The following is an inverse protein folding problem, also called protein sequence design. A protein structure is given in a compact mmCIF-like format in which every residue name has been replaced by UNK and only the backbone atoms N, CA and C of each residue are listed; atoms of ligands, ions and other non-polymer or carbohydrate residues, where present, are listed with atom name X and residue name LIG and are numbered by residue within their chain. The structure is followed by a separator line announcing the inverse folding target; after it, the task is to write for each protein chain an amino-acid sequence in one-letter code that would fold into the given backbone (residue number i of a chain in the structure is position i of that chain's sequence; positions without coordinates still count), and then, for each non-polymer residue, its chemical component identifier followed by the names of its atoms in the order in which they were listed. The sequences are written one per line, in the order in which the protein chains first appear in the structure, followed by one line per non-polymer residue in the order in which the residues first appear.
data_IF_118413890524
#
_entry.id   IF_118413890524
#
_cell.length_a   1.000
_cell.length_b   1.000
_cell.length_c   1.000
_cell.angle_alpha   90.00
_cell.angle_beta   90.00
_cell.angle_gamma   90.00
#
_symmetry.space_group_name_H-M   'P 1'
#
loop_
_entity.id
_entity.type
_entity.pdbx_description
1 polymer ?
#
# COMPACT_ATOMS: atom_id res chain seq x y z
N UNK A 1 -5.14 18.93 -39.46
CA UNK A 1 -4.00 18.59 -39.00
C UNK A 1 -4.40 17.82 -37.18
N UNK A 2 -3.98 16.64 -37.81
CA UNK A 2 -4.24 16.16 -35.78
C UNK A 2 -3.53 16.95 -34.94
N UNK A 3 -4.18 16.86 -33.91
CA UNK A 3 -3.19 17.34 -32.55
C UNK A 3 -2.12 16.13 -32.09
N UNK A 4 -1.18 16.47 -32.29
CA UNK A 4 -0.07 15.72 -31.96
C UNK A 4 -0.08 16.04 -30.84
N UNK A 5 -0.88 14.59 -29.54
CA UNK A 5 -0.34 14.20 -28.40
C UNK A 5 0.76 14.74 -27.82
N UNK A 6 1.43 15.43 -27.05
CA UNK A 6 2.70 15.83 -26.34
C UNK A 6 2.80 13.98 -25.88
N UNK A 7 3.73 13.18 -25.91
CA UNK A 7 4.31 11.83 -25.71
C UNK A 7 4.91 11.88 -24.14
N UNK A 8 4.73 13.07 -23.37
CA UNK A 8 4.83 13.66 -22.34
C UNK A 8 3.85 13.82 -21.24
N UNK A 9 2.59 14.24 -21.62
CA UNK A 9 1.06 14.79 -21.58
C UNK A 9 0.28 13.45 -21.38
N UNK A 10 1.15 12.52 -20.84
CA UNK A 10 0.46 10.93 -20.07
C UNK A 10 -0.38 11.31 -18.81
N UNK A 11 -1.61 11.48 -18.44
CA UNK A 11 -2.11 12.27 -17.52
C UNK A 11 -2.65 10.72 -16.76
N UNK A 12 -1.99 10.62 -15.26
CA UNK A 12 -2.54 9.37 -14.31
C UNK A 12 -3.87 9.87 -14.66
N UNK A 13 -5.02 8.94 -14.50
CA UNK A 13 -6.66 8.48 -13.71
C UNK A 13 -6.92 7.70 -12.82
N UNK A 14 -7.84 8.33 -12.30
CA UNK A 14 -8.24 7.32 -10.75
C UNK A 14 -8.69 5.63 -11.43
N UNK A 15 -8.51 4.99 -11.33
CA UNK A 15 -9.28 3.89 -11.58
C UNK A 15 -10.37 3.93 -10.79
N UNK A 16 -11.75 3.20 -11.40
CA UNK A 16 -12.72 2.89 -10.80
C UNK A 16 -13.17 1.71 -9.94
N UNK A 17 -13.60 1.83 -9.04
CA UNK A 17 -14.14 0.66 -8.37
C UNK A 17 -15.04 -0.15 -9.15
N UNK A 18 -14.18 -1.45 -8.95
CA UNK A 18 -14.98 -2.67 -9.87
C UNK A 18 -14.42 -2.85 -11.35
N UNK A 19 -13.44 -2.53 -11.88
CA UNK A 19 -12.66 -2.24 -12.86
C UNK A 19 -11.27 -3.02 -12.69
N UNK A 20 -10.86 -3.46 -11.38
CA UNK A 20 -9.71 -4.44 -10.80
C UNK A 20 -10.36 -5.10 -10.10
N UNK A 21 -11.40 -5.60 -9.35
CA UNK A 21 -11.76 -6.48 -8.28
C UNK A 21 -10.72 -6.51 -7.34
N UNK A 22 -10.26 -7.79 -7.96
CA UNK A 22 -9.15 -8.31 -6.41
C UNK A 22 -8.23 -7.37 -6.21
N UNK A 23 -7.98 -6.22 -7.05
CA UNK A 23 -7.00 -5.50 -6.16
C UNK A 23 -7.48 -4.07 -5.22
N UNK A 24 -9.22 -3.89 -5.64
CA UNK A 24 -10.30 -3.12 -5.19
C UNK A 24 -10.26 -4.31 -3.69
N UNK A 25 -10.35 -5.31 -3.41
CA UNK A 25 -10.51 -6.11 -2.30
C UNK A 25 -9.15 -6.20 -1.42
N UNK A 26 -8.23 -6.50 -2.37
CA UNK A 26 -6.53 -6.42 -1.64
C UNK A 26 -6.50 -4.48 -0.76
N UNK A 27 -6.97 -3.90 -1.77
CA UNK A 27 -6.75 -2.29 -1.56
C UNK A 27 -7.45 -2.12 -0.17
N UNK A 28 -8.76 -2.69 0.07
CA UNK A 28 -9.57 -2.10 1.12
C UNK A 28 -8.96 -2.87 2.66
N UNK A 29 -8.53 -3.82 2.34
CA UNK A 29 -7.16 -4.84 3.35
C UNK A 29 -6.62 -3.85 3.91
N UNK A 30 -5.60 -3.30 2.86
CA UNK A 30 -4.34 -2.69 3.59
C UNK A 30 -5.25 -0.92 3.85
N UNK A 31 -6.20 -0.65 3.23
CA UNK A 31 -6.67 0.62 3.94
C UNK A 31 -7.52 0.24 5.49
N UNK A 32 -7.65 -0.49 5.83
CA UNK A 32 -7.75 -0.88 7.23
C UNK A 32 -6.67 -0.72 8.25
N UNK A 33 -5.47 -1.14 7.90
CA UNK A 33 -4.43 -1.09 8.61
C UNK A 33 -4.06 0.28 8.53
N UNK A 34 -3.99 0.99 7.33
CA UNK A 34 -3.47 2.67 7.16
C UNK A 34 -4.86 3.26 7.91
N UNK A 35 -6.10 3.37 8.50
CA UNK A 35 -7.33 3.69 8.99
C UNK A 35 -6.81 3.51 10.45
N UNK A 36 -6.02 1.92 10.57
CA UNK A 36 -6.02 1.76 12.15
C UNK A 36 -4.01 2.65 12.79
N UNK A 37 -3.51 3.16 11.87
CA UNK A 37 -2.29 3.21 12.22
C UNK A 37 -2.11 4.53 11.79
N UNK A 38 -2.78 5.18 10.94
CA UNK A 38 -2.61 6.99 10.49
C UNK A 38 -4.60 6.93 10.26
N UNK A 39 -5.15 7.15 11.34
CA UNK A 39 -6.32 7.91 11.34
C UNK A 39 -6.72 8.90 10.57
N UNK A 40 -6.09 10.36 10.80
CA UNK A 40 -5.78 11.09 10.19
C UNK A 40 -6.06 11.01 8.29
N UNK A 41 -5.60 10.19 8.06
CA UNK A 41 -5.53 10.06 6.41
C UNK A 41 -6.62 9.01 5.68
N UNK A 42 -7.01 9.98 4.63
CA UNK A 42 -8.19 9.33 3.94
C UNK A 42 -7.74 7.70 2.95
N UNK A 43 -8.47 7.13 2.84
CA UNK A 43 -8.08 5.60 2.07
C UNK A 43 -6.95 6.13 0.82
N UNK A 44 -5.94 4.95 0.74
CA UNK A 44 -5.45 4.90 -0.54
C UNK A 44 -6.36 4.86 -1.91
N UNK A 45 -5.65 4.63 -2.61
CA UNK A 45 -6.87 4.63 -4.16
C UNK A 45 -5.67 4.00 -5.02
N UNK A 46 -6.24 3.78 -6.34
CA UNK A 46 -5.30 3.37 -7.47
C UNK A 46 -5.70 4.23 -8.58
N UNK A 47 -4.44 4.34 -8.97
CA UNK A 47 -4.33 5.58 -9.90
C UNK A 47 -3.58 4.69 -11.46
N UNK A 48 -4.40 4.64 -12.44
CA UNK A 48 -3.99 4.46 -13.79
C UNK A 48 -3.17 5.50 -14.57
N UNK A 49 -2.02 4.67 -15.02
CA UNK A 49 -1.20 5.54 -15.95
C UNK A 49 -0.94 5.13 -17.19
N UNK A 50 -1.07 5.65 -18.27
CA UNK A 50 -0.97 4.91 -19.73
C UNK A 50 0.26 4.45 -20.05
N UNK A 51 0.23 3.05 -20.70
CA UNK A 51 1.74 2.78 -20.88
C UNK A 51 2.60 3.18 -21.83
N UNK A 52 3.52 3.49 -22.13
CA UNK A 52 4.66 4.09 -22.76
C UNK A 52 4.48 3.41 -24.22
N UNK A 53 4.54 4.41 -25.21
CA UNK A 53 4.21 3.73 -26.96
C UNK A 53 5.47 2.79 -26.92
N UNK A 54 6.64 2.52 -26.10
CA UNK A 54 7.73 1.93 -26.35
C UNK A 54 7.54 0.16 -24.81
N UNK A 55 6.20 0.79 -24.64
CA UNK A 55 5.61 -0.48 -23.77
C UNK A 55 5.30 -2.11 -25.37
N UNK A 56 5.78 -3.23 -24.50
CA UNK A 56 5.19 -4.07 -25.69
C UNK A 56 3.81 -4.59 -25.76
N UNK A 57 3.08 -4.28 -24.61
CA UNK A 57 1.86 -4.08 -24.88
C UNK A 57 1.44 -2.64 -24.11
N UNK A 58 0.89 -1.74 -24.72
CA UNK A 58 0.81 -0.56 -24.26
C UNK A 58 -0.84 -0.50 -23.21
N UNK A 59 -0.59 -1.74 -22.17
CA UNK A 59 -2.21 -1.30 -21.39
C UNK A 59 -1.86 0.12 -20.02
N UNK A 60 -2.46 0.22 -19.49
CA UNK A 60 -2.95 1.22 -18.28
C UNK A 60 -1.78 0.34 -17.37
N UNK A 61 -0.94 0.99 -16.69
CA UNK A 61 -0.17 0.61 -15.03
C UNK A 61 -0.89 0.75 -13.74
N UNK A 62 -1.61 0.39 -13.04
CA UNK A 62 -1.90 0.71 -11.99
C UNK A 62 -1.12 0.91 -11.10
N UNK A 63 -0.96 1.66 -10.46
CA UNK A 63 -0.89 2.58 -9.05
C UNK A 63 -1.58 2.34 -7.27
N UNK A 64 -0.65 2.03 -6.56
CA UNK A 64 -1.31 2.60 -5.44
C UNK A 64 -0.99 4.19 -5.00
N UNK A 65 -1.75 4.72 -4.37
CA UNK A 65 -1.54 6.09 -4.96
C UNK A 65 -2.48 6.54 -3.43
N UNK A 66 -2.01 8.03 -2.67
CA UNK A 66 -2.41 8.67 -1.38
C UNK A 66 -3.88 9.30 -2.33
N UNK A 67 -4.95 9.67 -0.86
CA UNK A 67 -5.97 10.35 -1.86
C UNK A 67 -5.97 11.07 -2.20
N UNK A 68 -4.73 12.22 -2.38
CA UNK A 68 -4.43 13.08 -3.46
C UNK A 68 -3.79 12.78 -4.98
N UNK A 69 -3.81 11.38 -4.85
CA UNK A 69 -2.97 10.61 -6.43
C UNK A 69 -1.78 10.88 -6.83
N UNK A 70 -0.67 11.17 -5.33
CA UNK A 70 -0.26 10.93 -5.71
C UNK A 70 0.80 9.77 -5.08
N UNK A 71 1.52 9.21 -5.94
CA UNK A 71 2.42 7.52 -5.28
C UNK A 71 3.48 7.86 -5.56
N UNK A 72 4.35 6.92 -4.84
CA UNK A 72 5.52 6.35 -5.25
C UNK A 72 6.08 5.07 -5.35
N UNK A 73 6.98 4.40 -6.16
CA UNK A 73 7.66 3.32 -6.56
C UNK A 73 6.81 2.75 -8.07
N UNK A 74 6.66 1.53 -8.34
CA UNK A 74 6.55 0.82 -9.59
C UNK A 74 5.15 0.82 -9.59
N UNK A 75 4.33 0.46 -10.51
CA UNK A 75 3.30 -0.25 -11.08
C UNK A 75 2.92 -1.28 -10.26
N UNK A 76 1.78 -2.39 -9.98
CA UNK A 76 1.44 -3.38 -9.62
C UNK A 76 1.79 -4.49 -11.01
N UNK A 77 2.16 -5.36 -10.27
CA UNK A 77 2.73 -6.75 -11.25
C UNK A 77 1.77 -6.78 -12.34
N UNK A 78 1.94 -7.27 -13.80
CA UNK A 78 1.01 -7.47 -14.14
C UNK A 78 0.67 -8.97 -14.14
N UNK A 79 -0.75 -9.28 -13.75
CA UNK A 79 -1.43 -10.58 -13.71
C UNK A 79 -1.25 -11.00 -12.24
N UNK A 80 -0.46 -9.94 -11.34
CA UNK A 80 -0.58 -9.97 -9.84
C UNK A 80 -2.06 -10.00 -9.06
N UNK A 81 -3.14 -9.49 -10.05
CA UNK A 81 -4.76 -9.91 -9.81
C UNK A 81 -5.22 -11.79 -10.23
N UNK A 82 -4.17 -12.19 -10.90
CA UNK A 82 -4.68 -14.03 -10.60
C UNK A 82 -4.75 -14.46 -9.77
N UNK A 83 -4.78 -13.87 -8.71
CA UNK A 83 -5.05 -14.65 -7.36
C UNK A 83 -5.24 -13.64 -5.95
N UNK A 84 -6.06 -13.65 -5.20
CA UNK A 84 -6.13 -13.02 -3.69
C UNK A 84 -4.65 -12.54 -3.00
N UNK A 85 -3.93 -13.54 -3.08
CA UNK A 85 -3.09 -13.67 -2.24
C UNK A 85 -1.56 -12.86 -2.88
N UNK A 86 -1.37 -12.82 -4.06
CA UNK A 86 -0.64 -12.31 -4.81
C UNK A 86 -0.71 -11.09 -5.21
N UNK A 87 -1.99 -11.09 -5.21
CA UNK A 87 -3.19 -9.22 -5.49
C UNK A 87 -2.66 -8.67 -4.37
N UNK A 88 -2.79 -8.95 -2.58
CA UNK A 88 -2.61 -8.46 -1.40
C UNK A 88 -0.68 -8.08 -1.11
N UNK A 89 -0.25 -9.27 -1.61
CA UNK A 89 1.05 -8.79 -1.39
C UNK A 89 1.62 -7.61 -2.26
N UNK A 90 1.45 -7.50 -3.34
CA UNK A 90 1.47 -6.45 -4.32
C UNK A 90 1.17 -5.20 -3.71
N UNK A 91 0.14 -5.24 -3.35
CA UNK A 91 -1.20 -3.53 -3.22
C UNK A 91 0.17 -3.21 -1.49
N UNK A 92 -0.14 -4.24 -1.04
CA UNK A 92 0.94 -4.07 0.21
C UNK A 92 1.73 -3.70 0.34
N UNK A 93 2.59 -4.30 -0.60
CA UNK A 93 4.08 -3.64 -0.74
C UNK A 93 4.06 -1.79 -1.59
N UNK A 94 3.19 -1.93 -2.61
CA UNK A 94 2.97 -0.54 -3.56
C UNK A 94 2.73 0.71 -2.17
N UNK A 95 1.28 0.13 -1.63
CA UNK A 95 1.11 1.23 -0.02
C UNK A 95 2.13 1.57 0.23
N UNK A 96 3.29 0.23 0.87
CA UNK A 96 4.12 0.47 2.19
C UNK A 96 5.40 1.66 1.43
N UNK A 97 6.00 1.62 0.14
CA UNK A 97 6.35 2.02 -0.75
C UNK A 97 6.10 3.76 -0.57
N UNK A 98 4.47 3.93 -1.08
CA UNK A 98 3.98 5.32 -1.36
C UNK A 98 4.04 5.88 0.29
N UNK A 99 3.11 5.44 0.70
CA UNK A 99 2.72 6.08 2.26
C UNK A 99 4.39 6.39 2.73
N UNK A 100 5.43 5.69 2.89
CA UNK A 100 6.39 5.88 3.51
C UNK A 100 7.56 6.90 2.73
N UNK A 101 7.15 7.15 1.94
CA UNK A 101 8.05 7.71 0.83
C UNK A 101 7.88 9.34 0.27
N UNK A 102 5.83 9.18 0.02
CA UNK A 102 4.85 10.52 0.21
C UNK A 102 5.09 11.47 1.55
N UNK A 103 5.03 10.25 2.22
CA UNK A 103 5.07 10.90 3.61
C UNK A 103 6.10 11.07 4.55
N UNK A 104 7.51 10.50 4.37
CA UNK A 104 7.78 10.74 4.64
C UNK A 104 8.24 10.03 6.42
N UNK A 105 8.32 8.95 6.36
CA UNK A 105 7.78 8.62 7.88
C UNK A 105 7.75 6.66 7.47
N UNK A 106 8.03 5.81 8.48
CA UNK A 106 7.71 4.55 8.44
C UNK A 106 6.89 4.35 8.61
N UNK A 107 6.61 3.24 7.55
CA UNK A 107 4.70 2.79 7.39
C UNK A 107 4.88 1.78 7.57
N UNK A 108 4.46 0.62 7.92
CA UNK A 108 3.54 0.96 9.17
C UNK A 108 4.32 0.66 10.23
N UNK A 109 4.24 1.51 11.94
CA UNK A 109 5.22 1.41 12.71
C UNK A 109 4.46 0.41 13.39
N UNK A 110 5.54 -0.63 14.44
CA UNK A 110 5.63 -1.42 15.08
C UNK A 110 4.80 -0.76 16.56
N UNK A 111 4.16 -1.11 17.15
CA UNK A 111 3.53 -0.57 18.36
C UNK A 111 3.87 -0.88 19.61
N UNK A 112 4.87 -2.21 19.86
CA UNK A 112 5.39 -2.34 21.05
C UNK A 112 6.90 -1.56 20.23
N UNK A 113 7.67 -1.59 19.30
CA UNK A 113 9.36 -1.38 19.50
C UNK A 113 9.20 0.03 18.65
N UNK A 114 8.35 0.63 18.15
CA UNK A 114 8.50 1.73 17.73
C UNK A 114 9.49 1.75 16.26
N UNK A 115 9.40 1.02 15.48
CA UNK A 115 10.18 0.49 14.24
C UNK A 115 9.53 0.40 12.99
N UNK A 116 9.81 0.94 12.12
CA UNK A 116 9.36 0.56 11.05
C UNK A 116 8.88 -1.21 10.62
N UNK A 117 7.83 -1.51 10.24
CA UNK A 117 7.40 -2.95 9.86
C UNK A 117 7.68 -2.97 8.41
N UNK A 118 8.42 -4.58 8.12
CA UNK A 118 8.07 -4.64 6.76
C UNK A 118 7.08 -5.98 6.22
N UNK A 119 6.53 -5.62 5.08
CA UNK A 119 5.79 -6.57 4.39
C UNK A 119 6.74 -7.65 4.36
N UNK A 120 6.32 -9.13 4.20
CA UNK A 120 7.19 -10.39 4.53
C UNK A 120 5.88 -11.37 4.18
N UNK A 121 6.34 -12.67 3.66
CA UNK A 121 5.11 -13.84 3.22
C UNK A 121 5.48 -14.88 4.58
N UNK A 122 4.27 -15.13 5.30
CA UNK A 122 4.53 -16.12 6.28
C UNK A 122 3.11 -16.90 6.28
N UNK A 123 3.16 -18.34 6.10
CA UNK A 123 2.61 -19.47 6.21
C UNK A 123 1.20 -18.80 4.59
N UNK A 124 2.19 -18.71 3.42
CA UNK A 124 1.63 -18.40 2.26
C UNK A 124 0.34 -16.81 2.76
N UNK A 125 0.64 -16.11 3.36
CA UNK A 125 0.23 -14.88 3.44
C UNK A 125 0.94 -13.79 3.79
N UNK A 126 0.47 -12.79 3.27
CA UNK A 126 1.25 -11.13 3.77
C UNK A 126 1.39 -10.63 4.95
N UNK A 127 1.83 -10.52 5.98
CA UNK A 127 2.52 -10.05 7.22
C UNK A 127 2.81 -8.99 7.55
N UNK A 128 2.74 -7.99 8.55
CA UNK A 128 3.77 -7.06 8.96
C UNK A 128 4.60 -7.25 9.95
N UNK A 129 5.75 -7.74 9.50
CA UNK A 129 6.95 -8.08 10.41
C UNK A 129 7.79 -7.18 11.02
N UNK A 130 7.84 -7.17 12.14
CA UNK A 130 9.02 -5.93 13.05
C UNK A 130 10.44 -6.79 12.87
N UNK A 131 11.62 -5.62 12.93
CA UNK A 131 12.70 -5.77 12.65
C UNK A 131 13.77 -6.41 14.39
N UNK A 132 12.35 -6.68 15.07
CA UNK A 132 12.76 -7.23 16.48
C UNK A 132 12.63 -9.01 16.51
N UNK A 133 11.92 -9.65 15.33
CA UNK A 133 11.76 -10.59 14.94
C UNK A 133 11.05 -11.47 15.46
N UNK A 134 9.46 -10.35 15.32
CA UNK A 134 8.31 -11.23 15.32
C UNK A 134 7.20 -11.05 13.87
N UNK A 135 5.93 -11.29 14.00
CA UNK A 135 4.91 -10.87 13.25
C UNK A 135 3.88 -10.39 14.48
N UNK A 136 3.79 -8.93 13.79
CA UNK A 136 2.87 -8.04 14.11
C UNK A 136 1.55 -8.68 13.62
N UNK A 137 0.97 -8.58 12.84
CA UNK A 137 -0.56 -9.28 12.14
C UNK A 137 -0.05 -9.74 10.76
N UNK A 138 -1.02 -10.20 10.55
CA UNK A 138 -1.44 -10.49 8.83
C UNK A 138 -2.16 -9.24 8.28
N UNK A 139 -1.85 -8.93 6.77
CA UNK A 139 -2.30 -7.47 6.44
C UNK A 139 -3.92 -7.42 6.39
N UNK A 140 -4.10 -6.25 7.08
CA UNK A 140 -5.49 -5.69 7.10
C UNK A 140 -6.03 -6.25 8.42
N UNK A 141 -5.24 -6.55 9.06
CA UNK A 141 -5.37 -7.15 10.67
C UNK A 141 -4.86 -5.90 11.63
N UNK A 142 -3.86 -5.07 11.09
CA UNK A 142 -3.34 -4.54 12.73
C UNK A 142 -4.36 -3.80 13.52
N UNK A 143 -5.41 -3.05 13.21
CA UNK A 143 -6.32 -2.91 13.82
C UNK A 143 -7.03 -3.91 15.32
N UNK A 144 -6.32 -5.28 14.54
CA UNK A 144 -7.38 -5.67 16.13
C UNK A 144 -6.13 -6.48 17.28
N UNK A 145 -4.82 -5.74 16.82
CA UNK A 145 -3.53 -6.14 17.44
C UNK A 145 -3.92 -5.10 18.71
N UNK A 146 -3.68 -5.56 20.26
CA UNK A 146 -3.82 -4.65 21.52
C UNK A 146 -2.36 -4.04 21.40
N UNK A 147 -2.68 -2.48 21.76
CA UNK A 147 -1.64 -2.05 21.87
C UNK A 147 -0.77 -2.30 23.56
N UNK A 148 0.10 -2.21 23.43
CA UNK A 148 0.20 -2.92 25.05
C UNK A 148 -0.19 -1.46 26.11
N UNK A 149 -1.06 -1.55 27.19
CA UNK A 149 -0.76 -0.06 28.08
C UNK A 149 0.56 0.62 28.34
N UNK A 150 0.63 1.52 28.04
CA UNK A 150 1.96 2.09 28.67
C UNK A 150 2.09 2.12 30.10
N UNK A 151 2.99 1.15 30.16
CA UNK A 151 3.49 1.12 31.47
C UNK A 151 3.65 2.68 32.18
N UNK A 152 3.04 3.19 32.91
CA UNK A 152 3.18 4.24 33.90
C UNK A 152 4.60 4.55 34.10
N UNK A 153 6.08 4.96 34.61
CA UNK A 153 6.67 5.52 34.41
C UNK A 153 6.81 5.46 36.23
N UNK A 154 6.76 4.02 37.24
CA UNK A 154 6.53 4.08 38.24
C UNK A 154 8.24 5.27 38.81
N UNK A 155 8.13 6.86 39.23
CA UNK A 155 9.06 7.38 39.62
C UNK A 155 9.10 6.58 41.10
N UNK A 156 10.30 6.20 41.31
CA UNK A 156 11.04 5.44 42.69
C UNK A 156 11.64 6.80 43.30
N UNK A 157 10.90 7.77 44.32
CA UNK A 157 11.28 8.71 45.20
C UNK A 157 11.99 7.67 46.57
#
# INVERSE_FOLDING_TARGET
MGRMTDPFDVTPRPVQLGEYPVWDEALALVNRDLAATLPERAPLRLMALPGWEEDEDPHEHAHVALSDGTWWGNHLPDGSDADPVSALFAVAEAAQDTVSERLWQAWPVCTEHTLGMHLREEDERPVWWCPKDHVRAAVGALGTVQRPPRARGARRS
#
